data_IF_028487058803
#
_entry.id   IF_028487058803
#
_cell.length_a   1.000
_cell.length_b   1.000
_cell.length_c   1.000
_cell.angle_alpha   90.00
_cell.angle_beta   90.00
_cell.angle_gamma   90.00
#
_symmetry.space_group_name_H-M   'P 1'
#
loop_
_entity.id
_entity.type
_entity.pdbx_description
1 polymer ?
#
# COMPACT_ATOMS: atom_id res chain seq x y z
N UNK A 1 -14.15 -25.83 38.30
CA UNK A 1 -14.97 -24.91 38.17
C UNK A 1 -15.54 -24.04 39.85
N UNK A 2 -16.74 -25.07 40.38
CA UNK A 2 -17.71 -24.86 41.46
C UNK A 2 -16.66 -24.54 42.08
N UNK A 3 -15.54 -25.05 43.18
CA UNK A 3 -13.94 -24.35 43.90
C UNK A 3 -13.61 -22.94 43.77
N UNK A 4 -13.62 -22.56 42.29
CA UNK A 4 -12.92 -21.56 42.39
C UNK A 4 -13.91 -20.15 42.39
N UNK A 5 -15.11 -20.89 42.40
CA UNK A 5 -16.46 -19.73 42.31
C UNK A 5 -16.51 -19.49 44.09
N UNK A 6 -16.09 -20.47 44.73
CA UNK A 6 -16.60 -19.77 46.30
C UNK A 6 -15.58 -19.66 46.93
N UNK A 7 -14.40 -19.25 46.24
CA UNK A 7 -13.14 -18.56 46.99
C UNK A 7 -13.21 -17.03 46.52
N UNK A 8 -13.62 -16.98 45.68
CA UNK A 8 -14.13 -15.65 45.17
C UNK A 8 -15.14 -14.92 45.57
N UNK A 9 -16.28 -15.39 45.93
CA UNK A 9 -17.43 -15.31 46.71
C UNK A 9 -17.19 -14.90 48.28
N UNK A 10 -16.49 -15.32 48.53
CA UNK A 10 -15.84 -14.67 49.93
C UNK A 10 -14.90 -13.83 50.14
N UNK A 11 -14.26 -12.90 48.91
CA UNK A 11 -13.34 -12.16 49.31
C UNK A 11 -13.27 -10.82 49.74
N UNK A 12 -12.80 -10.34 50.52
CA UNK A 12 -13.18 -8.61 50.31
C UNK A 12 -13.50 -8.08 49.78
N UNK A 13 -14.32 -7.22 49.39
CA UNK A 13 -14.97 -6.08 47.97
C UNK A 13 -13.39 -5.56 47.99
N UNK A 14 -12.53 -4.92 48.85
CA UNK A 14 -11.40 -4.18 48.33
C UNK A 14 -10.23 -5.39 47.65
N UNK A 15 -10.22 -6.67 47.95
CA UNK A 15 -9.51 -7.90 47.12
C UNK A 15 -10.34 -8.16 45.66
N UNK A 16 -11.34 -8.07 45.52
CA UNK A 16 -12.09 -8.05 44.17
C UNK A 16 -11.93 -6.52 43.42
N UNK A 17 -11.55 -5.57 43.94
CA UNK A 17 -11.70 -4.20 43.13
C UNK A 17 -9.89 -4.62 42.53
N UNK A 18 -8.86 -4.86 43.70
CA UNK A 18 -7.49 -5.08 43.08
C UNK A 18 -7.53 -6.43 41.52
N UNK A 19 -8.12 -7.76 42.16
CA UNK A 19 -8.36 -8.45 40.74
C UNK A 19 -8.45 -8.05 39.70
N UNK A 20 -9.87 -7.33 39.52
CA UNK A 20 -10.32 -6.79 38.52
C UNK A 20 -9.60 -5.66 37.67
N UNK A 21 -8.36 -4.93 38.65
CA UNK A 21 -7.74 -4.18 37.99
C UNK A 21 -6.41 -5.07 37.31
N UNK A 22 -5.86 -5.88 37.87
CA UNK A 22 -5.01 -6.72 37.42
C UNK A 22 -5.05 -7.71 36.09
N UNK A 23 -6.61 -8.19 36.51
CA UNK A 23 -7.23 -8.94 35.27
C UNK A 23 -7.53 -7.85 33.96
N UNK A 24 -7.47 -6.45 34.06
CA UNK A 24 -7.24 -5.36 33.07
C UNK A 24 -6.08 -5.08 32.48
N UNK A 25 -5.07 -4.92 33.71
CA UNK A 25 -3.92 -4.74 32.92
C UNK A 25 -3.12 -6.09 32.10
N UNK A 26 -2.88 -7.12 33.45
CA UNK A 26 -2.66 -8.23 32.13
C UNK A 26 -3.29 -8.44 30.19
N UNK A 27 -4.66 -8.30 30.39
CA UNK A 27 -5.46 -8.25 29.50
C UNK A 27 -5.26 -7.38 28.28
N UNK A 28 -4.84 -6.13 28.84
CA UNK A 28 -4.70 -4.67 28.19
C UNK A 28 -2.95 -5.48 27.63
N UNK A 29 -2.04 -5.89 28.91
CA UNK A 29 -0.74 -6.27 28.05
C UNK A 29 -0.47 -7.12 26.66
N UNK A 30 -1.40 -8.46 27.27
CA UNK A 30 -1.45 -9.25 26.48
C UNK A 30 -1.95 -9.18 24.80
N UNK A 31 -2.97 -8.49 24.48
CA UNK A 31 -3.55 -7.32 23.55
C UNK A 31 -3.14 -6.69 22.59
N UNK A 32 -2.07 -5.65 23.41
CA UNK A 32 -1.18 -5.32 22.94
C UNK A 32 0.35 -6.15 22.61
N UNK A 33 0.89 -6.93 22.92
CA UNK A 33 1.68 -7.46 22.62
C UNK A 33 1.28 -8.84 21.40
N UNK A 34 -0.05 -9.22 21.57
CA UNK A 34 -0.34 -10.22 19.93
C UNK A 34 -0.80 -8.85 19.28
N UNK A 35 -0.54 -8.06 19.13
CA UNK A 35 -1.34 -7.37 17.75
C UNK A 35 0.17 -6.81 17.77
N UNK A 36 1.12 -6.04 18.30
CA UNK A 36 2.41 -6.18 17.80
C UNK A 36 3.02 -7.56 17.17
N UNK A 37 2.84 -8.48 17.60
CA UNK A 37 3.25 -9.79 16.84
C UNK A 37 2.84 -10.33 15.58
N UNK A 38 1.32 -9.96 15.38
CA UNK A 38 0.41 -10.15 13.99
C UNK A 38 0.79 -9.03 13.34
N UNK A 39 1.16 -7.88 13.49
CA UNK A 39 1.40 -6.56 12.72
C UNK A 39 3.24 -6.93 12.42
N UNK A 40 3.71 -7.88 13.20
CA UNK A 40 5.27 -8.01 13.12
C UNK A 40 5.45 -9.01 11.86
N UNK A 41 4.27 -10.44 12.15
CA UNK A 41 4.10 -10.80 11.41
C UNK A 41 3.67 -10.81 9.88
N UNK A 42 2.83 -10.11 9.68
CA UNK A 42 2.11 -9.29 8.44
C UNK A 42 3.55 -8.44 7.39
N UNK A 43 4.35 -7.73 8.39
CA UNK A 43 5.20 -6.97 7.71
C UNK A 43 6.30 -8.34 7.27
N UNK A 44 6.75 -9.48 8.08
CA UNK A 44 7.52 -10.33 7.39
C UNK A 44 7.18 -11.01 6.21
N UNK A 45 5.81 -11.46 6.41
CA UNK A 45 5.27 -11.93 4.85
C UNK A 45 5.56 -11.09 3.64
N UNK A 46 5.20 -10.07 3.90
CA UNK A 46 5.23 -8.88 3.05
C UNK A 46 6.84 -8.90 3.01
N UNK A 47 7.30 -8.44 3.73
CA UNK A 47 9.21 -8.97 3.11
C UNK A 47 9.23 -10.17 2.49
N UNK A 48 9.03 -11.07 2.86
CA UNK A 48 9.53 -12.59 2.23
C UNK A 48 8.71 -12.56 1.19
N UNK A 49 7.55 -12.59 0.49
CA UNK A 49 6.62 -12.33 -0.42
C UNK A 49 7.42 -11.56 -1.45
N UNK A 50 7.90 -10.17 -1.07
CA UNK A 50 8.51 -9.19 -1.71
C UNK A 50 10.24 -9.54 -1.93
N UNK A 51 10.92 -10.98 -1.14
CA UNK A 51 12.30 -11.30 -1.85
C UNK A 51 12.10 -12.58 -2.37
N UNK A 52 10.93 -13.30 -2.08
CA UNK A 52 10.83 -14.42 -3.02
C UNK A 52 10.32 -14.44 -4.71
N UNK A 53 10.01 -12.86 -4.88
CA UNK A 53 9.02 -12.59 -5.95
C UNK A 53 10.46 -11.68 -6.68
N UNK A 54 11.40 -11.11 -6.23
CA UNK A 54 12.39 -10.64 -6.47
C UNK A 54 13.50 -12.05 -7.37
N UNK A 55 13.67 -13.00 -6.25
CA UNK A 55 14.33 -14.06 -7.04
C UNK A 55 13.42 -15.19 -8.13
N UNK A 56 12.50 -15.02 -8.06
CA UNK A 56 11.97 -15.46 -9.28
C UNK A 56 11.93 -14.70 -10.53
N UNK A 57 12.52 -13.74 -10.46
CA UNK A 57 12.01 -12.52 -11.83
C UNK A 57 13.93 -12.70 -12.54
N UNK A 58 14.29 -13.35 -12.16
CA UNK A 58 15.90 -13.96 -12.68
C UNK A 58 16.87 -12.51 -12.71
N UNK A 59 16.17 -11.11 -12.86
CA UNK A 59 16.93 -10.25 -13.22
C UNK A 59 16.39 -9.42 -12.36
N UNK A 60 17.32 -9.51 -10.74
CA UNK A 60 17.54 -8.46 -9.76
C UNK A 60 17.60 -7.15 -10.14
N UNK A 61 16.44 -6.21 -9.85
CA UNK A 61 16.38 -4.91 -10.18
C UNK A 61 17.62 -4.14 -10.37
N UNK A 62 18.42 -3.94 -10.87
CA UNK A 62 20.07 -3.09 -10.62
C UNK A 62 19.78 -2.11 -9.93
N UNK A 63 20.15 -1.97 -8.59
CA UNK A 63 20.38 -1.01 -7.82
C UNK A 63 21.04 0.37 -8.58
N UNK A 64 20.72 1.21 -7.52
CA UNK A 64 21.69 2.67 -7.66
C UNK A 64 23.07 2.65 -7.53
N UNK A 65 24.28 3.06 -7.97
CA UNK A 65 25.65 3.14 -7.43
C UNK A 65 25.42 4.40 -6.54
N UNK A 66 24.85 5.35 -6.01
CA UNK A 66 24.09 6.44 -5.01
C UNK A 66 22.93 6.47 -4.88
N UNK A 67 22.65 7.14 -3.15
CA UNK A 67 21.62 7.17 -3.00
C UNK A 67 21.21 8.77 -3.97
N UNK A 68 21.77 9.70 -4.32
CA UNK A 68 21.61 10.60 -5.42
C UNK A 68 20.65 10.07 -6.52
N UNK A 69 21.76 9.11 -6.84
CA UNK A 69 20.94 8.75 -8.29
C UNK A 69 18.97 7.78 -8.28
N UNK A 70 19.08 6.87 -6.68
CA UNK A 70 18.31 6.72 -6.51
C UNK A 70 16.92 7.46 -5.91
N UNK A 71 17.49 8.73 -5.84
CA UNK A 71 16.54 10.07 -5.11
C UNK A 71 15.99 10.38 -6.73
N UNK A 72 16.76 10.54 -8.11
CA UNK A 72 16.30 11.16 -8.76
C UNK A 72 15.44 10.43 -9.57
N UNK A 73 16.08 9.02 -9.06
CA UNK A 73 15.36 7.64 -10.47
C UNK A 73 13.63 7.84 -9.80
N UNK A 74 13.64 7.61 -8.59
CA UNK A 74 11.98 7.22 -7.75
C UNK A 74 11.63 9.03 -7.98
N UNK A 75 11.60 10.05 -8.05
CA UNK A 75 11.27 11.29 -7.93
C UNK A 75 10.97 11.12 -9.61
N UNK A 76 11.97 11.22 -10.70
CA UNK A 76 11.32 10.08 -12.22
C UNK A 76 10.17 9.64 -12.34
N UNK A 77 10.18 8.44 -11.68
CA UNK A 77 8.77 7.22 -11.25
C UNK A 77 7.78 8.23 -11.05
N UNK A 78 7.71 9.13 -10.22
CA UNK A 78 6.51 9.76 -9.97
C UNK A 78 5.58 10.94 -10.42
N UNK A 79 7.07 11.21 -10.97
CA UNK A 79 6.95 12.53 -12.13
C UNK A 79 5.87 11.47 -13.47
N UNK A 80 6.50 10.71 -14.07
CA UNK A 80 6.32 9.59 -15.01
C UNK A 80 4.68 9.24 -14.71
N UNK A 81 4.39 8.87 -13.54
CA UNK A 81 3.26 8.62 -13.15
C UNK A 81 2.41 9.65 -13.22
N UNK A 82 2.44 11.00 -12.75
CA UNK A 82 1.66 12.16 -12.83
C UNK A 82 1.17 12.39 -14.47
N UNK A 83 2.25 12.61 -15.48
CA UNK A 83 1.90 12.43 -16.86
C UNK A 83 1.57 11.80 -17.22
N UNK A 84 1.66 10.04 -17.13
CA UNK A 84 0.60 8.92 -17.56
C UNK A 84 -0.17 9.04 -17.16
N UNK A 85 -1.23 9.37 -16.12
CA UNK A 85 -2.28 9.93 -15.65
C UNK A 85 -3.12 10.48 -16.62
N UNK A 86 -2.61 11.67 -16.44
CA UNK A 86 -3.02 12.75 -17.39
C UNK A 86 -3.24 12.03 -19.15
N UNK A 87 -2.10 11.66 -19.47
CA UNK A 87 -2.59 10.72 -20.90
C UNK A 87 -3.33 9.81 -21.18
N UNK A 88 -3.64 9.06 -19.99
CA UNK A 88 -4.54 7.19 -19.84
C UNK A 88 -3.19 6.79 -20.73
N UNK A 89 -2.25 6.59 -20.47
CA UNK A 89 -1.19 5.78 -21.01
C UNK A 89 -1.02 4.38 -20.63
N UNK A 90 -1.71 3.31 -21.58
CA UNK A 90 -1.76 1.99 -20.73
C UNK A 90 -0.34 1.29 -20.19
N UNK A 91 0.86 2.24 -20.07
CA UNK A 91 2.30 1.91 -19.41
C UNK A 91 2.07 2.57 -18.49
N UNK A 92 1.40 2.69 -17.69
CA UNK A 92 1.50 3.01 -15.77
C UNK A 92 1.68 2.15 -15.47
N UNK A 93 1.12 1.16 -15.74
CA UNK A 93 0.68 -0.14 -15.04
C UNK A 93 2.64 -0.25 -14.37
N UNK A 94 3.68 -0.26 -15.64
CA UNK A 94 5.22 -0.58 -15.48
C UNK A 94 5.78 0.06 -14.45
N UNK A 95 5.00 1.06 -13.91
CA UNK A 95 5.89 1.98 -12.78
C UNK A 95 5.55 1.43 -11.61
N UNK A 96 4.45 0.50 -11.54
CA UNK A 96 3.77 -0.36 -10.08
C UNK A 96 4.64 -1.86 -9.39
N UNK A 97 4.79 -2.59 -8.82
CA UNK A 97 5.16 -3.42 -8.29
C UNK A 97 3.91 -4.30 -8.36
N UNK A 98 3.71 -5.59 -8.27
CA UNK A 98 2.64 -6.42 -8.00
C UNK A 98 1.79 -6.18 -6.67
N UNK A 99 2.53 -5.15 -5.20
CA UNK A 99 1.71 -4.68 -4.43
C UNK A 99 0.86 -3.47 -5.17
N UNK A 100 1.19 -2.79 -6.47
CA UNK A 100 0.14 -2.19 -6.73
C UNK A 100 -2.06 -2.60 -7.29
N UNK A 101 -1.50 -3.94 -7.66
CA UNK A 101 -2.73 -4.30 -8.38
C UNK A 101 -3.08 -6.02 -7.77
N UNK A 102 -2.11 -6.68 -7.51
CA UNK A 102 -2.02 -7.95 -6.71
C UNK A 102 -1.42 -8.61 -8.01
N UNK A 103 -1.06 -8.69 -8.86
CA UNK A 103 -0.38 -9.05 -10.20
C UNK A 103 0.98 -8.24 -10.58
N UNK A 104 1.74 -9.04 -11.69
CA UNK A 104 2.90 -8.72 -11.60
C UNK A 104 2.72 -7.77 -13.10
N UNK A 105 3.10 -6.38 -13.41
CA UNK A 105 2.52 -5.72 -14.08
C UNK A 105 3.51 -6.26 -15.80
N UNK A 106 4.22 -7.05 -15.79
CA UNK A 106 5.32 -7.78 -16.62
C UNK A 106 4.08 -8.46 -17.50
N UNK A 107 3.25 -9.46 -16.46
CA UNK A 107 2.69 -10.76 -17.08
C UNK A 107 1.28 -10.29 -17.00
N UNK A 108 1.37 -8.91 -17.22
CA UNK A 108 -0.66 -8.88 -17.61
C UNK A 108 -0.34 -8.84 -18.72
N UNK A 109 -1.97 -9.60 -19.29
CA UNK A 109 -2.30 -9.70 -20.58
C UNK A 109 -2.76 -8.30 -21.06
N UNK A 110 -3.18 -7.57 -21.94
CA UNK A 110 -3.90 -6.20 -22.70
C UNK A 110 -5.20 -6.08 -22.13
N UNK A 111 -5.60 -6.78 -21.51
CA UNK A 111 -7.19 -6.69 -20.88
C UNK A 111 -6.71 -6.10 -19.57
N UNK A 112 -5.79 -6.96 -18.38
CA UNK A 112 -5.47 -6.80 -17.52
C UNK A 112 -4.93 -5.51 -17.12
N UNK A 113 -3.91 -5.20 -18.50
CA UNK A 113 -3.00 -3.48 -18.65
C UNK A 113 -4.02 -2.52 -18.79
N UNK A 114 -5.11 -2.95 -19.39
CA UNK A 114 -6.25 -2.03 -19.45
C UNK A 114 -6.99 -1.79 -18.11
N UNK A 115 -7.26 -2.54 -17.73
CA UNK A 115 -8.18 -2.73 -16.16
C UNK A 115 -7.15 -1.79 -15.20
N UNK A 116 -5.81 -2.16 -14.81
CA UNK A 116 -4.89 -1.63 -14.39
C UNK A 116 -4.64 -0.11 -14.43
N UNK A 117 -4.39 0.72 -15.84
CA UNK A 117 -4.86 1.67 -16.00
C UNK A 117 -5.99 2.43 -15.85
N UNK A 118 -7.41 1.95 -16.03
CA UNK A 118 -8.22 2.60 -15.69
C UNK A 118 -8.65 2.48 -14.02
N UNK A 119 -8.09 1.78 -13.45
CA UNK A 119 -7.93 1.93 -11.68
C UNK A 119 -7.08 2.67 -11.33
N UNK A 120 -5.74 3.42 -11.73
CA UNK A 120 -5.26 4.05 -11.76
C UNK A 120 -5.71 5.64 -11.94
N UNK A 121 -6.50 5.66 -13.11
CA UNK A 121 -7.19 6.77 -13.08
C UNK A 121 -8.63 7.44 -12.39
N UNK A 122 -9.21 5.87 -11.93
CA UNK A 122 -10.33 6.24 -10.97
C UNK A 122 -9.74 6.62 -9.81
N UNK A 123 -8.62 6.07 -9.23
CA UNK A 123 -7.73 6.18 -7.88
C UNK A 123 -7.46 8.13 -7.77
N UNK A 124 -6.84 8.89 -8.92
CA UNK A 124 -6.43 9.92 -8.90
C UNK A 124 -7.97 10.73 -9.73
N UNK A 125 -8.39 10.59 -10.56
CA UNK A 125 -9.53 11.02 -11.01
C UNK A 125 -10.68 11.01 -10.39
N UNK A 126 -11.28 10.01 -10.48
CA UNK A 126 -12.55 9.69 -10.15
C UNK A 126 -13.74 9.55 -11.45
N UNK A 127 -13.44 9.73 -12.55
CA UNK A 127 -14.05 9.90 -13.68
C UNK A 127 -14.15 11.79 -14.22
N UNK A 128 -13.52 12.31 -12.98
CA UNK A 128 -13.61 14.05 -13.00
C UNK A 128 -12.31 14.30 -14.80
N UNK A 129 -11.84 15.41 -15.00
CA UNK A 129 -10.64 15.69 -15.78
C UNK A 129 -10.06 16.39 -15.00
N UNK A 130 -9.23 15.96 -15.26
CA UNK A 130 -7.11 16.13 -15.24
C UNK A 130 -6.84 17.79 -15.58
N UNK A 131 -6.07 18.21 -14.82
CA UNK A 131 -6.11 19.83 -14.96
C UNK A 131 -4.62 19.85 -15.27
N UNK A 132 -3.88 19.72 -13.45
CA UNK A 132 -2.62 19.53 -12.88
C UNK A 132 -2.10 18.44 -12.05
N UNK A 133 -1.14 18.41 -11.89
CA UNK A 133 -0.56 17.55 -10.74
C UNK A 133 0.70 17.90 -10.36
N UNK A 134 1.27 18.07 -8.96
CA UNK A 134 2.37 18.10 -8.64
C UNK A 134 2.99 17.80 -7.13
N UNK A 135 3.74 17.12 -7.40
CA UNK A 135 4.83 16.51 -5.71
C UNK A 135 4.66 17.85 -4.62
N UNK A 136 4.11 17.68 -3.66
CA UNK A 136 4.12 18.82 -2.17
C UNK A 136 4.91 18.51 -1.64
N UNK A 137 5.31 17.32 -1.09
CA UNK A 137 6.00 16.91 0.01
C UNK A 137 6.80 15.82 -0.37
N UNK A 138 8.15 15.55 0.02
CA UNK A 138 8.71 13.46 0.48
C UNK A 138 9.32 13.61 1.40
N UNK A 139 8.28 12.37 2.21
CA UNK A 139 9.07 11.78 3.13
C UNK A 139 9.76 10.32 2.85
N UNK A 140 10.79 11.02 3.65
CA UNK A 140 12.72 9.76 3.42
C UNK A 140 11.79 8.66 4.18
N UNK A 141 11.93 7.63 3.65
CA UNK A 141 11.57 6.29 4.37
C UNK A 141 13.04 5.53 4.22
N UNK A 142 13.24 4.26 5.36
CA UNK A 142 14.70 3.44 4.90
C UNK A 142 13.86 2.33 3.77
N UNK A 143 13.07 2.22 3.50
CA UNK A 143 12.95 1.10 2.30
C UNK A 143 11.98 1.58 1.57
N UNK A 144 10.84 2.72 1.95
CA UNK A 144 10.25 3.53 0.85
C UNK A 144 10.31 4.69 1.36
N UNK A 145 10.23 5.93 0.03
CA UNK A 145 9.81 6.83 0.34
C UNK A 145 8.11 7.79 0.35
N UNK A 146 7.68 8.36 0.66
CA UNK A 146 6.53 8.88 0.64
C UNK A 146 6.05 10.31 -0.13
N UNK A 147 5.84 10.12 -1.39
CA UNK A 147 5.57 11.37 -2.40
C UNK A 147 4.40 11.67 -2.22
N UNK A 148 3.98 13.19 -1.40
CA UNK A 148 3.17 13.56 -1.15
C UNK A 148 2.35 14.23 -2.81
N UNK A 149 1.54 13.87 -3.39
CA UNK A 149 0.96 14.53 -4.51
C UNK A 149 -0.24 15.45 -4.19
N UNK A 150 -0.37 16.17 -5.27
CA UNK A 150 -1.43 16.94 -5.19
C UNK A 150 -1.65 17.03 -6.43
N UNK A 151 -2.90 16.60 -6.79
CA UNK A 151 -3.73 16.93 -8.09
C UNK A 151 -4.83 17.82 -8.29
N UNK A 152 -4.82 18.37 -9.60
CA UNK A 152 -6.09 19.20 -9.79
C UNK A 152 -6.68 19.43 -10.53
N UNK A 153 -7.91 18.78 -10.01
CA UNK A 153 -9.26 18.22 -10.49
C UNK A 153 -9.81 19.51 -11.35
N UNK A 154 -10.70 19.36 -12.60
CA UNK A 154 -11.17 20.45 -13.15
C UNK A 154 -12.76 20.46 -12.66
N UNK A 155 -13.35 20.89 -12.35
CA UNK A 155 -14.69 21.40 -12.24
C UNK A 155 -15.23 22.42 -13.32
N UNK A 156 -16.48 22.47 -13.34
CA UNK A 156 -17.47 23.32 -13.97
C UNK A 156 -17.25 24.61 -13.78
N UNK A 157 -16.59 25.57 -12.60
CA UNK A 157 -16.35 26.83 -12.18
C UNK A 157 -14.79 26.85 -11.18
N UNK A 158 -14.25 26.02 -10.75
CA UNK A 158 -13.39 26.02 -9.81
C UNK A 158 -12.40 24.99 -9.96
N UNK A 159 -11.43 24.93 -9.42
CA UNK A 159 -10.44 23.73 -9.62
C UNK A 159 -10.05 23.39 -8.07
N UNK A 160 -10.74 22.16 -8.41
CA UNK A 160 -10.74 21.08 -7.16
C UNK A 160 -9.42 20.35 -6.57
N UNK A 161 -8.00 21.08 -5.48
CA UNK A 161 -7.21 19.82 -5.05
C UNK A 161 -7.28 18.39 -4.28
N UNK A 162 -7.34 17.66 -4.98
CA UNK A 162 -6.92 16.09 -4.25
C UNK A 162 -5.65 15.87 -3.67
N UNK A 163 -5.23 15.55 -2.75
CA UNK A 163 -4.13 14.97 -1.80
C UNK A 163 -4.10 13.45 -2.09
N UNK A 164 -2.78 12.95 -2.37
CA UNK A 164 -2.42 11.40 -2.41
C UNK A 164 -1.05 11.38 -1.88
N UNK A 165 -1.16 10.28 -1.65
CA UNK A 165 0.54 9.67 -1.06
C UNK A 165 0.53 8.28 -1.60
N UNK A 166 2.13 8.42 -2.62
CA UNK A 166 2.35 7.10 -3.13
C UNK A 166 3.72 7.07 -2.60
N UNK A 167 3.74 5.97 -2.47
CA UNK A 167 5.30 5.26 -1.98
C UNK A 167 6.14 4.42 -3.33
N UNK A 168 7.00 4.38 -3.32
CA UNK A 168 8.21 4.46 -4.00
C UNK A 168 9.28 3.80 -3.53
N UNK A 169 9.26 2.35 -3.72
CA UNK A 169 10.99 1.64 -3.35
C UNK A 169 12.41 1.54 -3.75
N UNK A 170 13.19 1.12 -3.06
CA UNK A 170 14.85 1.28 -3.43
C UNK A 170 14.94 1.47 -4.57
N UNK A 171 14.11 0.40 -5.66
CA UNK A 171 14.06 0.18 -6.64
C UNK A 171 13.48 1.27 -8.29
N UNK A 172 13.04 2.07 -7.27
CA UNK A 172 12.30 3.08 -7.66
C UNK A 172 11.01 2.53 -8.46
N UNK A 173 10.33 1.59 -7.74
CA UNK A 173 8.85 1.11 -7.92
C UNK A 173 8.09 1.42 -7.16
N UNK A 174 7.11 1.56 -7.39
CA UNK A 174 5.37 2.25 -7.11
C UNK A 174 5.02 0.99 -6.20
N UNK A 175 5.32 0.98 -4.75
CA UNK A 175 4.40 -0.24 -3.71
C UNK A 175 2.95 0.09 -3.50
N UNK A 176 2.42 1.28 -3.74
CA UNK A 176 1.03 1.72 -2.93
C UNK A 176 0.11 0.77 -3.94
N UNK A 177 -0.61 -0.01 -2.83
CA UNK A 177 -1.97 -0.11 -3.82
C UNK A 177 -3.05 0.60 -4.23
N UNK A 178 -3.64 0.10 -5.60
CA UNK A 178 -3.92 0.74 -6.09
C UNK A 178 -5.82 0.01 -6.56
N UNK A 179 -5.43 -1.32 -6.80
CA UNK A 179 -7.07 -2.18 -6.73
C UNK A 179 -6.07 -3.62 -7.18
N UNK A 180 -7.04 -4.66 -6.80
CA UNK A 180 -7.07 -5.87 -7.07
C UNK A 180 -7.58 -6.35 -8.62
N UNK A 181 -6.73 -6.39 -9.59
CA UNK A 181 -7.11 -6.72 -10.70
C UNK A 181 -7.43 -8.39 -10.97
N UNK A 182 -8.43 -8.57 -11.31
CA UNK A 182 -8.68 -10.29 -12.05
C UNK A 182 -7.91 -10.60 -12.88
N UNK A 183 -7.26 -12.02 -12.37
CA UNK A 183 -6.01 -12.64 -13.35
C UNK A 183 -6.55 -14.16 -13.15
N UNK A 184 -6.58 -13.81 -15.19
CA UNK A 184 -6.97 -15.66 -15.64
C UNK A 184 -8.22 -15.33 -16.23
N UNK A 185 -9.05 -14.26 -16.30
CA UNK A 185 -10.17 -14.29 -17.00
C UNK A 185 -9.96 -14.24 -18.52
N UNK A 186 -9.72 -15.33 -19.18
CA UNK A 186 -9.91 -15.87 -20.56
C UNK A 186 -10.90 -14.41 -21.29
N UNK A 187 -10.40 -14.13 -22.69
CA UNK A 187 -11.68 -13.53 -23.57
C UNK A 187 -12.46 -14.45 -23.69
N UNK A 188 -13.49 -14.39 -23.13
CA UNK A 188 -14.72 -14.99 -23.87
C UNK A 188 -14.91 -14.56 -25.53
N UNK A 189 -14.30 -15.05 -26.50
CA UNK A 189 -14.21 -14.88 -27.68
C UNK A 189 -16.12 -14.05 -28.14
N UNK A 190 -16.23 -12.84 -28.34
CA UNK A 190 -17.70 -12.59 -28.88
C UNK A 190 -17.29 -13.41 -30.20
N UNK A 191 -18.68 -14.42 -30.31
CA UNK A 191 -18.74 -14.76 -31.72
C UNK A 191 -19.86 -13.88 -32.77
#
# INVERSE_FOLDING_TARGET
MKKVMNVLANLPRKYLVILGIIVLVVGVATYNTIHRYMMKSQVQEEEQVNQDEIEMLGDKPKGFDTKEEEYIAKTKTVEDLLRKISNSSYDVPYLFTKAGFGIEPMKMTSNERMLATEAVQRYFLNGDQFYNARITKIDRGKKVDTYHIEVLIQQVNFLEPRQFKVQVNKYAQIVTPIAQIPHGQEEVPVD
#
